data_IF_647358133510
#
_entry.id   IF_647358133510
#
_cell.length_a   1.000
_cell.length_b   1.000
_cell.length_c   1.000
_cell.angle_alpha   90.00
_cell.angle_beta   90.00
_cell.angle_gamma   90.00
#
_symmetry.space_group_name_H-M   'P 1'
#
loop_
_entity.id
_entity.type
_entity.pdbx_description
1 polymer ?
#
# COMPACT_ATOMS: atom_id res chain seq x y z
N UNK A 1 -19.66 -8.45 7.21
CA UNK A 1 -18.70 -7.49 7.17
C UNK A 1 -18.56 -6.84 8.95
N UNK A 2 -19.69 -6.09 9.24
CA UNK A 2 -19.43 -5.10 9.95
C UNK A 2 -19.44 -6.23 11.79
N UNK A 3 -20.09 -6.88 11.85
CA UNK A 3 -19.99 -7.95 12.89
C UNK A 3 -18.70 -8.55 13.33
N UNK A 4 -17.90 -8.55 11.97
CA UNK A 4 -16.42 -9.71 12.24
C UNK A 4 -15.22 -7.72 12.37
N UNK A 5 -15.99 -6.94 11.91
CA UNK A 5 -14.97 -5.71 12.72
C UNK A 5 -14.84 -5.36 14.15
N UNK A 6 -16.49 -5.31 14.51
CA UNK A 6 -16.45 -5.49 15.79
C UNK A 6 -15.87 -6.22 16.36
N UNK A 7 -15.54 -7.49 16.24
CA UNK A 7 -15.17 -8.67 17.18
C UNK A 7 -13.95 -8.05 16.90
N UNK A 8 -13.12 -7.79 16.11
CA UNK A 8 -11.60 -7.14 15.93
C UNK A 8 -11.43 -6.00 16.75
N UNK A 9 -12.12 -5.25 16.84
CA UNK A 9 -12.17 -3.98 17.73
C UNK A 9 -12.59 -4.59 19.52
N UNK A 10 -12.86 -5.39 19.63
CA UNK A 10 -13.45 -5.84 20.69
C UNK A 10 -11.87 -6.84 21.40
N UNK A 11 -11.57 -7.70 20.63
CA UNK A 11 -10.98 -8.41 21.00
C UNK A 11 -9.17 -7.47 21.02
N UNK A 12 -8.90 -6.46 20.28
CA UNK A 12 -8.28 -5.56 20.45
C UNK A 12 -7.94 -4.56 21.69
N UNK A 13 -9.35 -4.37 22.40
CA UNK A 13 -9.44 -4.18 23.54
C UNK A 13 -8.83 -4.60 24.61
N UNK A 14 -9.89 -6.12 24.30
CA UNK A 14 -9.22 -6.69 25.30
C UNK A 14 -7.72 -7.51 25.32
N UNK A 15 -7.21 -7.48 24.28
CA UNK A 15 -6.02 -7.70 24.59
C UNK A 15 -5.40 -6.61 25.46
N UNK A 16 -5.46 -5.15 24.73
CA UNK A 16 -5.08 -4.31 25.51
C UNK A 16 -5.40 -4.09 26.99
N UNK A 17 -6.31 -4.59 27.85
CA UNK A 17 -6.60 -4.40 28.77
C UNK A 17 -5.64 -5.39 29.53
N UNK A 18 -5.46 -6.41 29.05
CA UNK A 18 -4.70 -7.83 29.62
C UNK A 18 -3.31 -7.33 29.71
N UNK A 19 -2.80 -6.29 28.69
CA UNK A 19 -1.18 -6.00 28.76
C UNK A 19 -1.43 -5.23 29.75
N UNK A 20 -2.07 -4.22 30.06
CA UNK A 20 -2.32 -3.27 31.35
C UNK A 20 -2.54 -3.59 32.51
N UNK A 21 -3.37 -4.56 33.01
CA UNK A 21 -3.72 -5.23 34.02
C UNK A 21 -2.66 -6.52 34.45
N UNK A 22 -1.86 -7.34 33.42
CA UNK A 22 -0.92 -7.87 33.72
C UNK A 22 0.58 -7.59 33.82
N UNK A 23 1.09 -6.56 33.06
CA UNK A 23 2.15 -5.79 33.43
C UNK A 23 2.65 -5.65 34.47
N UNK A 24 4.25 -6.05 35.13
CA UNK A 24 4.56 -5.94 36.11
C UNK A 24 5.05 -4.49 36.27
N UNK A 25 4.95 -3.88 35.00
CA UNK A 25 5.95 -2.61 34.75
C UNK A 25 4.99 -1.93 34.09
N UNK A 26 4.24 -1.10 34.56
CA UNK A 26 3.54 0.14 34.18
C UNK A 26 4.37 1.18 33.62
N UNK A 27 5.15 1.12 32.68
CA UNK A 27 6.38 2.57 32.01
C UNK A 27 5.48 2.74 30.66
N UNK A 28 5.59 3.48 30.84
CA UNK A 28 5.29 3.84 29.62
C UNK A 28 5.75 3.94 28.27
N UNK A 29 6.81 3.53 28.61
CA UNK A 29 8.03 3.03 27.57
C UNK A 29 7.79 1.35 26.96
N UNK A 30 7.84 0.67 28.07
CA UNK A 30 7.08 -0.56 27.59
C UNK A 30 5.74 -1.04 27.37
N UNK A 31 5.06 -0.62 27.79
CA UNK A 31 3.17 -0.42 27.21
C UNK A 31 2.89 -0.14 26.20
N UNK A 32 3.63 0.98 26.04
CA UNK A 32 2.88 1.68 24.81
C UNK A 32 3.54 1.05 23.53
N UNK A 33 4.10 0.63 23.63
CA UNK A 33 5.04 0.11 21.96
C UNK A 33 4.11 -1.23 21.96
N UNK A 34 3.92 -2.02 23.22
CA UNK A 34 2.87 -3.21 23.32
C UNK A 34 1.24 -3.03 22.35
N UNK A 35 1.12 -1.65 23.39
CA UNK A 35 -0.55 -1.16 22.44
C UNK A 35 -0.22 -0.61 21.24
N UNK A 36 0.77 -0.47 20.87
CA UNK A 36 0.85 0.34 19.45
C UNK A 36 0.63 -0.93 18.36
N UNK A 37 1.69 -2.09 18.79
CA UNK A 37 1.37 -3.35 18.15
C UNK A 37 0.15 -4.00 17.99
N UNK A 38 -0.37 -4.01 19.10
CA UNK A 38 -2.08 -4.52 19.38
C UNK A 38 -2.80 -3.90 18.32
N UNK A 39 -2.80 -2.47 18.34
CA UNK A 39 -3.71 -1.76 17.37
C UNK A 39 -3.34 -1.67 15.79
N UNK A 40 -1.91 -1.93 15.75
CA UNK A 40 -1.54 -1.97 13.87
C UNK A 40 -2.42 -3.08 13.53
N UNK A 41 -2.04 -4.24 14.19
CA UNK A 41 -2.63 -5.80 14.04
C UNK A 41 -4.16 -5.56 13.90
N UNK A 42 -4.53 -5.11 14.77
CA UNK A 42 -6.16 -5.12 14.44
C UNK A 42 -6.42 -4.16 13.35
N UNK A 43 -5.71 -3.42 12.93
CA UNK A 43 -5.93 -2.26 11.83
C UNK A 43 -5.38 -3.07 10.40
N UNK A 44 -4.80 -4.19 10.73
CA UNK A 44 -4.10 -4.86 9.27
C UNK A 44 -5.06 -5.75 9.05
N UNK A 45 -5.93 -6.74 10.42
CA UNK A 45 -6.73 -7.62 10.18
C UNK A 45 -8.36 -6.95 9.47
N UNK A 46 -8.65 -5.36 10.14
CA UNK A 46 -9.98 -4.71 9.21
C UNK A 46 -9.72 -4.48 7.72
N UNK A 47 -8.14 -4.33 7.38
CA UNK A 47 -8.28 -3.96 5.98
C UNK A 47 -8.34 -5.58 5.51
N UNK A 48 -6.95 -6.32 5.65
CA UNK A 48 -7.84 -7.78 5.14
C UNK A 48 -9.02 -7.98 4.83
N UNK A 49 -10.07 -7.87 6.14
CA UNK A 49 -11.52 -8.20 6.08
C UNK A 49 -12.60 -7.54 4.82
N UNK A 50 -11.73 -5.94 4.93
CA UNK A 50 -12.52 -5.40 3.72
C UNK A 50 -11.79 -5.56 2.40
N UNK A 51 -10.92 -6.06 2.33
CA UNK A 51 -10.43 -6.57 0.96
C UNK A 51 -10.96 -7.89 0.36
N UNK A 52 -11.16 -8.39 1.56
CA UNK A 52 -11.77 -9.67 0.91
C UNK A 52 -13.45 -9.28 0.85
N UNK A 53 -14.07 -8.78 1.48
CA UNK A 53 -15.23 -8.18 1.65
C UNK A 53 -15.41 -7.72 -0.13
N UNK A 54 -14.73 -6.65 -0.86
CA UNK A 54 -14.43 -5.91 -1.86
C UNK A 54 -14.53 -7.55 -3.28
N UNK A 55 -13.28 -8.34 -2.30
CA UNK A 55 -12.98 -9.16 -3.86
C UNK A 55 -14.30 -10.34 -3.93
N UNK A 56 -14.83 -10.26 -3.04
CA UNK A 56 -16.19 -11.32 -2.97
C UNK A 56 -17.60 -10.77 -3.84
N UNK A 57 -17.44 -9.73 -3.58
CA UNK A 57 -18.35 -8.84 -4.08
C UNK A 57 -18.20 -8.57 -5.58
N UNK A 58 -16.77 -8.09 -5.90
CA UNK A 58 -16.86 -8.02 -7.36
C UNK A 58 -16.57 -9.64 -8.06
N UNK A 59 -16.69 -10.78 -7.25
CA UNK A 59 -16.30 -12.03 -7.28
C UNK A 59 -18.50 -12.66 -7.96
N UNK A 60 -19.24 -12.05 -7.35
CA UNK A 60 -20.68 -11.86 -6.83
C UNK A 60 -21.47 -11.28 -8.14
N UNK A 61 -20.50 -10.00 -9.00
CA UNK A 61 -21.37 -9.87 -9.63
C UNK A 61 -21.13 -9.57 -11.14
N UNK A 62 -22.01 -11.02 -11.81
CA UNK A 62 -21.56 -11.82 -12.90
C UNK A 62 -21.82 -10.96 -13.53
N UNK A 63 -22.63 -10.66 -14.01
CA UNK A 63 -23.48 -9.56 -15.35
C UNK A 63 -22.34 -8.68 -15.17
N UNK A 64 -22.40 -8.10 -14.24
CA UNK A 64 -20.78 -6.44 -14.77
C UNK A 64 -19.68 -7.03 -14.97
N UNK A 65 -19.11 -8.22 -14.85
CA UNK A 65 -18.52 -8.89 -14.94
C UNK A 65 -17.80 -9.30 -16.63
N UNK A 66 -19.11 -9.98 -16.61
CA UNK A 66 -19.15 -10.74 -18.14
C UNK A 66 -19.82 -9.51 -19.22
N UNK A 67 -20.22 -8.44 -18.82
CA UNK A 67 -20.29 -7.08 -19.44
C UNK A 67 -19.01 -6.10 -20.17
N UNK A 68 -18.25 -6.38 -19.12
CA UNK A 68 -16.69 -5.66 -19.05
C UNK A 68 -15.75 -7.16 -19.80
N UNK A 69 -16.31 -8.03 -20.45
CA UNK A 69 -15.36 -9.12 -20.65
C UNK A 69 -14.19 -10.25 -20.01
N UNK A 70 -14.93 -9.63 -18.05
CA UNK A 70 -13.55 -10.25 -17.44
C UNK A 70 -14.08 -11.95 -16.87
N UNK A 71 -13.60 -12.35 -16.83
CA UNK A 71 -13.39 -13.94 -16.91
C UNK A 71 -12.63 -14.32 -15.39
N UNK A 72 -12.81 -15.06 -14.36
CA UNK A 72 -12.14 -15.37 -13.30
C UNK A 72 -11.38 -16.41 -14.00
N UNK A 73 -9.95 -16.59 -13.59
CA UNK A 73 -8.81 -17.35 -13.87
C UNK A 73 -8.34 -18.34 -12.35
N UNK A 74 -7.98 -17.75 -11.61
CA UNK A 74 -7.15 -17.85 -10.17
C UNK A 74 -8.31 -16.98 -9.31
N UNK A 75 -8.73 -17.92 -8.24
CA UNK A 75 -9.41 -17.44 -6.63
C UNK A 75 -8.31 -17.27 -5.80
N UNK A 76 -8.75 -16.62 -5.09
CA UNK A 76 -7.86 -16.83 -3.66
C UNK A 76 -6.34 -16.90 -3.34
N UNK A 77 -5.25 -16.22 -4.72
CA UNK A 77 -4.31 -15.97 -5.01
C UNK A 77 -3.63 -14.89 -3.65
N UNK A 78 -3.06 -15.27 -2.63
CA UNK A 78 -2.39 -15.28 -1.73
C UNK A 78 -0.94 -13.81 -2.26
N UNK A 79 -1.53 -13.05 -1.06
CA UNK A 79 -0.28 -11.89 -1.39
C UNK A 79 -0.11 -11.18 -0.29
N UNK A 80 1.43 -10.56 -0.13
CA UNK A 80 1.67 -9.88 1.25
C UNK A 80 2.10 -8.26 0.89
N UNK A 81 2.17 -7.78 1.17
CA UNK A 81 2.72 -6.08 0.90
C UNK A 81 2.83 -5.64 2.42
N UNK A 82 4.00 -4.91 2.84
CA UNK A 82 4.52 -4.25 3.70
C UNK A 82 3.75 -2.92 3.95
N UNK A 83 3.31 -2.46 4.74
CA UNK A 83 2.40 -1.09 5.12
C UNK A 83 3.18 -0.45 6.10
N UNK A 84 2.66 0.79 6.48
CA UNK A 84 3.07 1.68 7.71
C UNK A 84 2.66 0.66 9.11
N UNK A 85 1.50 -0.06 8.56
CA UNK A 85 1.06 -0.78 10.44
C UNK A 85 2.10 -1.83 10.32
N UNK A 86 2.45 -2.67 9.36
CA UNK A 86 3.16 -4.01 8.91
C UNK A 86 2.56 -4.58 8.32
N UNK A 87 2.98 -5.99 7.63
CA UNK A 87 2.85 -6.82 6.90
C UNK A 87 1.48 -6.98 6.54
N UNK A 88 0.67 -6.62 5.48
CA UNK A 88 -0.57 -6.80 4.95
C UNK A 88 -0.55 -8.27 4.13
N UNK A 89 -1.19 -9.37 4.52
CA UNK A 89 -1.34 -10.46 3.89
C UNK A 89 -3.11 -10.18 3.34
N UNK A 90 -3.34 -10.85 2.74
CA UNK A 90 -4.42 -10.67 1.69
C UNK A 90 -4.53 -12.37 0.23
N UNK A 91 -5.85 -12.07 0.14
CA UNK A 91 -6.16 -12.79 -0.89
C UNK A 91 -6.99 -12.45 -1.66
N UNK A 92 -6.65 -12.90 -3.38
CA UNK A 92 -7.64 -12.08 -4.22
C UNK A 92 -7.38 -12.77 -5.42
N UNK A 93 -8.82 -12.65 -6.62
CA UNK A 93 -8.81 -12.99 -7.29
C UNK A 93 -8.13 -12.55 -9.03
N UNK A 94 -7.83 -13.26 -10.02
CA UNK A 94 -7.00 -12.82 -10.94
C UNK A 94 -7.56 -12.99 -11.90
N UNK A 95 -8.20 -11.87 -12.77
CA UNK A 95 -9.34 -12.26 -13.84
C UNK A 95 -8.36 -11.65 -15.22
N UNK A 96 -9.03 -12.72 -16.09
CA UNK A 96 -8.70 -12.40 -17.14
C UNK A 96 -9.20 -11.93 -18.29
N UNK A 97 -9.15 -10.10 -19.28
CA UNK A 97 -9.94 -9.55 -19.85
C UNK A 97 -9.89 -10.19 -21.25
N UNK A 98 -10.79 -10.32 -21.09
CA UNK A 98 -11.54 -10.73 -22.69
C UNK A 98 -11.30 -10.02 -24.72
N UNK A 99 -11.38 -9.13 -23.62
CA UNK A 99 -11.63 -7.57 -24.72
C UNK A 99 -9.99 -6.98 -25.00
N UNK A 100 -9.29 -6.84 -24.30
CA UNK A 100 -7.69 -6.60 -23.98
C UNK A 100 -6.58 -7.77 -23.79
N UNK A 101 -7.33 -8.86 -23.96
CA UNK A 101 -6.26 -9.91 -23.84
C UNK A 101 -5.12 -9.87 -22.75
N UNK A 102 -5.75 -9.51 -21.53
CA UNK A 102 -4.37 -9.36 -20.44
C UNK A 102 -5.10 -9.70 -19.01
N UNK A 103 -4.29 -10.29 -18.46
CA UNK A 103 -4.84 -10.16 -16.82
C UNK A 103 -4.70 -9.66 -16.17
N UNK A 104 -5.91 -8.91 -15.18
CA UNK A 104 -5.95 -8.05 -14.38
C UNK A 104 -6.00 -8.03 -13.00
N UNK A 105 -5.51 -7.81 -12.00
CA UNK A 105 -5.76 -8.31 -10.63
C UNK A 105 -6.51 -6.92 -9.98
N UNK A 106 -8.15 -6.45 -10.39
CA UNK A 106 -8.84 -5.60 -9.92
C UNK A 106 -8.60 -5.21 -8.52
N UNK A 107 -8.23 -6.24 -7.90
CA UNK A 107 -8.17 -5.60 -6.20
C UNK A 107 -6.57 -5.13 -5.94
N UNK A 108 -5.89 -5.49 -6.63
CA UNK A 108 -4.78 -4.65 -6.36
C UNK A 108 -4.69 -2.95 -7.32
N UNK A 109 -5.26 -3.06 -7.93
CA UNK A 109 -5.93 -1.47 -8.91
C UNK A 109 -6.73 -0.75 -7.93
N UNK A 110 -7.78 -1.35 -7.44
CA UNK A 110 -8.30 -0.56 -6.33
C UNK A 110 -7.29 0.39 -5.44
N UNK A 111 -6.86 -0.59 -4.49
CA UNK A 111 -5.76 -0.66 -3.51
C UNK A 111 -4.81 0.38 -3.65
N UNK A 112 -4.55 0.73 -4.93
CA UNK A 112 -3.42 1.12 -5.79
C UNK A 112 -1.92 0.59 -5.64
N UNK A 113 -1.97 -0.74 -5.09
CA UNK A 113 -0.95 -1.74 -5.57
C UNK A 113 0.02 -1.90 -6.66
N UNK A 114 0.80 -1.74 -6.89
CA UNK A 114 1.03 -1.71 -8.38
C UNK A 114 1.97 -3.30 -8.44
N UNK A 115 2.00 -4.05 -9.95
CA UNK A 115 2.33 -5.55 -10.12
C UNK A 115 3.92 -5.60 -9.49
N UNK A 116 3.96 -6.61 -9.24
CA UNK A 116 5.09 -6.83 -7.89
C UNK A 116 5.54 -5.97 -7.05
N UNK A 117 5.15 -4.95 -6.61
CA UNK A 117 5.51 -3.92 -5.78
C UNK A 117 5.09 -4.68 -4.53
N UNK A 118 5.88 -4.72 -3.52
CA UNK A 118 5.76 -5.47 -2.01
C UNK A 118 6.23 -4.50 -0.99
N UNK A 119 6.00 -3.32 -1.31
CA UNK A 119 6.16 -2.50 -0.30
C UNK A 119 5.18 -1.32 -0.53
N UNK A 120 4.81 -0.46 0.43
CA UNK A 120 3.59 0.58 -0.03
C UNK A 120 4.55 1.75 -0.56
N UNK A 121 3.90 2.67 -1.30
CA UNK A 121 4.31 4.15 -1.72
C UNK A 121 5.03 4.77 -0.29
N UNK A 122 4.00 4.68 0.68
CA UNK A 122 4.36 5.49 1.73
C UNK A 122 5.54 5.05 2.74
N UNK A 123 5.54 3.83 2.61
CA UNK A 123 6.84 3.19 3.51
C UNK A 123 8.14 3.24 2.65
N UNK A 124 8.44 3.31 1.51
CA UNK A 124 9.07 3.45 0.55
C UNK A 124 9.73 5.27 0.25
N UNK A 125 8.77 5.68 0.54
CA UNK A 125 8.89 7.57 0.77
C UNK A 125 9.75 7.69 2.22
N UNK A 126 9.12 6.71 3.16
CA UNK A 126 9.87 6.95 4.31
C UNK A 126 11.28 6.37 4.06
N UNK A 127 11.66 5.37 3.78
CA UNK A 127 12.69 4.96 3.60
C UNK A 127 13.90 5.51 2.90
N UNK A 128 13.34 6.63 1.68
CA UNK A 128 14.08 7.41 0.90
C UNK A 128 14.58 8.77 1.90
N UNK A 129 13.53 9.05 2.52
CA UNK A 129 13.72 10.09 3.66
C UNK A 129 14.97 9.82 4.50
N UNK A 130 14.55 9.11 5.52
CA UNK A 130 15.13 8.43 6.38
C UNK A 130 17.13 7.94 5.96
N UNK A 131 17.27 7.43 4.52
CA UNK A 131 18.22 7.57 3.92
C UNK A 131 19.15 8.58 3.20
N UNK A 132 18.48 9.66 3.24
CA UNK A 132 19.22 10.45 3.25
C UNK A 132 20.63 11.14 3.75
N UNK A 133 20.34 10.62 5.55
CA UNK A 133 21.07 11.05 6.39
C UNK A 133 21.76 9.76 7.05
N UNK A 134 21.42 8.79 6.60
CA UNK A 134 21.61 7.24 7.51
C UNK A 134 21.85 6.14 6.13
N UNK A 135 22.63 5.10 6.98
CA UNK A 135 23.00 4.34 5.64
C UNK A 135 21.36 3.34 6.05
N UNK A 136 21.71 2.61 4.92
CA UNK A 136 20.59 1.65 4.51
C UNK A 136 20.27 1.12 5.20
N UNK A 137 20.97 0.09 6.12
CA UNK A 137 20.58 -0.05 8.04
C UNK A 137 19.92 0.25 8.55
N UNK A 138 20.23 1.80 8.86
CA UNK A 138 19.66 2.78 10.19
C UNK A 138 18.83 3.08 9.33
N UNK A 139 18.47 3.14 7.89
CA UNK A 139 17.28 3.74 7.75
C UNK A 139 16.21 2.85 7.61
N UNK A 140 16.38 1.47 7.27
CA UNK A 140 15.48 0.30 7.42
C UNK A 140 14.72 0.24 8.95
N UNK A 141 16.35 0.43 10.01
CA UNK A 141 15.10 0.33 11.68
C UNK A 141 14.90 1.29 11.93
N UNK A 142 15.25 2.79 11.72
CA UNK A 142 14.64 3.51 11.81
C UNK A 142 12.90 3.68 11.26
N UNK A 143 12.32 3.30 10.19
CA UNK A 143 11.57 3.14 9.64
C UNK A 143 10.20 2.12 10.19
N UNK A 144 11.32 1.34 11.47
CA UNK A 144 10.17 0.54 11.89
C UNK A 144 9.52 -0.62 11.93
N UNK A 145 9.20 -1.01 10.72
CA UNK A 145 8.75 -1.85 9.78
C UNK A 145 9.34 -3.82 9.39
N UNK A 146 8.78 -4.41 9.82
CA UNK A 146 9.55 -5.85 10.07
C UNK A 146 9.47 -5.70 8.63
N UNK A 147 10.33 -7.07 7.95
CA UNK A 147 11.00 -7.73 6.44
C UNK A 147 11.35 -6.17 5.79
N UNK A 148 11.58 -5.47 5.99
CA UNK A 148 12.52 -4.56 5.14
C UNK A 148 13.67 -5.28 4.73
N UNK A 149 14.59 -4.93 3.26
CA UNK A 149 15.63 -5.31 3.73
C UNK A 149 16.79 -4.41 2.90
N UNK A 150 18.21 -4.17 3.58
CA UNK A 150 19.03 -3.20 2.77
C UNK A 150 19.36 -2.73 0.89
N UNK A 151 18.11 -4.10 0.02
CA UNK A 151 18.41 -4.33 -1.14
C UNK A 151 16.61 -3.32 -1.15
N UNK A 152 15.75 -3.58 -0.64
CA UNK A 152 14.46 -2.59 -0.50
C UNK A 152 14.71 -1.15 -0.31
N UNK A 153 15.90 -0.51 0.51
CA UNK A 153 15.68 0.56 0.98
C UNK A 153 16.49 1.19 -0.54
N UNK A 154 17.89 0.51 -1.24
CA UNK A 154 18.74 0.93 -2.29
C UNK A 154 17.47 0.90 -3.73
N UNK A 155 16.39 -0.23 -3.74
CA UNK A 155 15.92 -0.25 -4.02
C UNK A 155 14.33 1.38 -4.77
N UNK A 156 14.21 1.57 -3.24
CA UNK A 156 13.28 2.74 -3.11
C UNK A 156 13.77 4.05 -3.49
N UNK A 157 15.07 3.73 -3.33
CA UNK A 157 15.70 5.28 -3.86
C UNK A 157 15.67 5.70 -5.64
N UNK A 158 16.61 4.64 -5.76
CA UNK A 158 16.95 4.22 -7.12
C UNK A 158 14.94 4.88 -8.14
N UNK A 159 13.84 4.02 -7.86
CA UNK A 159 12.96 4.23 -8.56
C UNK A 159 12.49 5.81 -7.74
N UNK A 160 12.84 6.39 -7.06
CA UNK A 160 12.19 7.95 -6.63
C UNK A 160 12.71 8.63 -7.25
N UNK A 161 14.33 8.66 -7.99
CA UNK A 161 15.27 9.06 -8.79
C UNK A 161 14.39 9.20 -10.11
N UNK A 162 14.11 7.84 -10.59
CA UNK A 162 13.27 8.12 -11.71
C UNK A 162 11.70 8.34 -12.20
N UNK A 163 11.20 8.69 -10.82
CA UNK A 163 10.19 9.16 -10.46
C UNK A 163 10.73 10.86 -11.17
N UNK A 164 11.00 11.15 -10.11
CA UNK A 164 11.53 12.86 -10.03
C UNK A 164 12.17 13.32 -11.73
N UNK A 165 13.24 12.13 -12.13
CA UNK A 165 13.58 12.51 -13.34
C UNK A 165 12.72 12.84 -14.57
N UNK A 166 11.39 11.71 -14.28
CA UNK A 166 10.05 11.77 -15.38
C UNK A 166 9.66 13.06 -14.87
N UNK A 167 8.97 13.43 -13.64
CA UNK A 167 8.16 14.29 -13.52
C UNK A 167 9.15 15.80 -14.00
N UNK A 168 10.52 15.65 -13.89
CA UNK A 168 11.31 17.12 -14.41
C UNK A 168 11.08 17.11 -16.03
N UNK A 169 11.10 16.36 -16.70
CA UNK A 169 11.25 16.06 -18.20
C UNK A 169 9.69 16.57 -18.80
N UNK A 170 8.23 16.01 -17.69
CA UNK A 170 7.15 16.47 -17.89
C UNK A 170 6.88 17.88 -17.83
N UNK A 171 7.36 18.11 -16.75
CA UNK A 171 7.02 19.80 -16.02
C UNK A 171 8.29 20.65 -17.53
N UNK A 172 9.46 20.50 -18.15
CA UNK A 172 10.10 21.34 -19.07
C UNK A 172 9.19 21.03 -20.25
N UNK A 173 8.30 20.01 -21.00
CA UNK A 173 8.00 19.75 -21.52
C UNK A 173 6.93 20.71 -21.64
N UNK A 174 6.11 20.56 -20.67
CA UNK A 174 4.75 21.64 -20.54
C UNK A 174 5.10 23.27 -20.64
N UNK A 175 6.03 23.54 -19.65
CA UNK A 175 6.37 24.93 -19.84
C UNK A 175 7.17 25.42 -21.17
N UNK A 176 7.47 24.66 -21.92
CA UNK A 176 7.92 24.88 -23.44
C UNK A 176 7.32 24.93 -24.59
N UNK A 177 5.87 24.03 -24.04
CA UNK A 177 4.70 24.49 -24.65
C UNK A 177 3.87 25.72 -24.55
N UNK A 178 3.83 25.88 -22.90
CA UNK A 178 3.18 26.89 -22.44
C UNK A 178 4.09 28.34 -23.19
N UNK A 179 5.51 28.19 -23.58
CA UNK A 179 6.02 29.45 -24.14
C UNK A 179 6.02 29.55 -25.57
N UNK A 180 5.83 28.58 -25.97
CA UNK A 180 5.77 28.57 -27.31
C UNK A 180 4.28 28.51 -28.18
N UNK A 181 3.40 28.68 -26.84
CA UNK A 181 1.79 29.09 -27.28
C UNK A 181 1.65 30.79 -26.92
N UNK A 182 2.55 31.22 -25.98
CA UNK A 182 2.60 32.96 -25.49
C UNK A 182 3.59 33.49 -27.06
N UNK A 183 4.77 32.87 -27.15
CA UNK A 183 5.25 33.56 -28.10
C UNK A 183 4.72 33.69 -29.35
N UNK A 184 3.60 32.78 -29.80
CA UNK A 184 2.69 32.58 -31.17
C UNK A 184 1.60 33.90 -31.30
N UNK A 185 0.90 34.30 -29.92
CA UNK A 185 0.60 35.43 -29.30
C UNK A 185 1.40 36.74 -29.83
N UNK A 186 2.43 36.70 -29.37
CA UNK A 186 2.85 38.00 -29.54
C UNK A 186 3.81 38.37 -30.83
N UNK A 187 3.29 37.26 -32.16
CA UNK A 187 3.65 37.22 -33.17
C UNK A 187 2.78 37.64 -33.99
N UNK A 188 2.02 37.73 -33.81
CA UNK A 188 0.12 37.65 -34.71
C UNK A 188 -0.12 39.01 -34.46
N UNK A 189 0.05 40.09 -33.60
CA UNK A 189 -0.33 41.31 -33.39
C UNK A 189 -0.11 42.34 -34.37
#
# INVERSE_FOLDING_TARGET
METIIQQICINMVEKVLKTLKESKNLSLDIITPEIREESNNACLSIVEEYIKYVNLEMRNQKKDRKSKGLVIKEKDVDRKVITCLGELEYSRDIYFNKVENVYVKPIDSIFGIEPYERICKNVKADLVDKAIDNSYEKSKNLVGVPNISRQSVRNAILKSNLDNDKSMVVAEKKLLKELHIYMRMEVGG
#
